data_IF_745617095530
#
_entry.id   IF_745617095530
#
_cell.length_a   1.000
_cell.length_b   1.000
_cell.length_c   1.000
_cell.angle_alpha   90.00
_cell.angle_beta   90.00
_cell.angle_gamma   90.00
#
_symmetry.space_group_name_H-M   'P 1'
#
loop_
_entity.id
_entity.type
_entity.pdbx_description
1 polymer ?
#
# COMPACT_ATOMS: atom_id res chain seq x y z
N UNK A 1 13.73 -8.72 -1.75
CA UNK A 1 14.94 -8.05 -1.49
C UNK A 1 15.81 -7.43 -2.81
N UNK A 2 15.86 -6.89 -3.10
CA UNK A 2 16.68 -5.78 -3.88
C UNK A 2 17.95 -5.85 -3.91
N UNK A 3 18.58 -6.04 -4.93
CA UNK A 3 19.95 -6.03 -4.67
C UNK A 3 20.62 -4.80 -5.82
N UNK A 4 21.36 -3.48 -4.80
CA UNK A 4 21.75 -2.50 -5.24
C UNK A 4 23.76 -2.61 -5.67
N UNK A 5 23.73 -1.92 -6.11
CA UNK A 5 25.66 -2.38 -6.36
C UNK A 5 25.58 -0.31 -5.94
N UNK A 6 26.97 0.00 -5.16
CA UNK A 6 27.44 0.58 -4.35
C UNK A 6 28.10 1.72 -5.07
N UNK A 7 27.55 2.85 -5.61
CA UNK A 7 28.02 3.94 -6.29
C UNK A 7 28.75 5.56 -5.74
N UNK A 8 29.00 5.48 -4.93
CA UNK A 8 29.26 6.82 -4.10
C UNK A 8 29.85 7.85 -5.08
N UNK A 9 30.31 7.81 -6.03
CA UNK A 9 30.92 8.92 -7.15
C UNK A 9 29.98 9.13 -7.93
N UNK A 10 28.72 8.62 -7.82
CA UNK A 10 27.68 9.34 -8.55
C UNK A 10 27.04 10.12 -8.42
N UNK A 11 27.36 10.95 -7.47
CA UNK A 11 26.73 12.41 -6.23
C UNK A 11 27.30 13.45 -6.03
N UNK A 12 27.49 14.38 -6.18
CA UNK A 12 28.45 15.35 -5.64
C UNK A 12 28.35 15.57 -4.48
N UNK A 13 27.55 15.20 -3.93
CA UNK A 13 27.70 15.46 -2.17
C UNK A 13 28.30 14.55 -1.83
N UNK A 14 28.51 12.94 -2.50
CA UNK A 14 29.13 11.70 -1.90
C UNK A 14 30.84 11.46 -2.42
N UNK A 15 30.77 12.42 -3.67
CA UNK A 15 32.26 11.88 -4.81
C UNK A 15 32.94 12.44 -3.65
N UNK A 16 33.76 10.91 -3.80
CA UNK A 16 35.55 11.32 -2.89
C UNK A 16 36.26 11.80 -4.10
N UNK A 17 36.35 11.62 -5.18
CA UNK A 17 36.91 11.45 -5.86
C UNK A 17 36.74 12.08 -7.15
N UNK A 18 37.37 12.88 -7.94
CA UNK A 18 37.65 13.73 -9.47
C UNK A 18 37.46 11.96 -10.40
N UNK A 19 35.65 12.32 -10.66
CA UNK A 19 35.62 10.77 -11.88
C UNK A 19 35.79 11.26 -13.30
N UNK A 20 35.93 10.23 -14.15
CA UNK A 20 35.73 10.78 -15.78
C UNK A 20 34.25 11.10 -16.00
N UNK A 21 33.79 11.42 -17.23
CA UNK A 21 32.66 11.72 -17.67
C UNK A 21 31.80 9.95 -18.31
N UNK A 22 32.99 9.14 -18.28
CA UNK A 22 32.52 7.98 -18.41
C UNK A 22 31.91 6.97 -17.25
N UNK A 23 32.91 7.61 -16.27
CA UNK A 23 31.98 6.67 -14.88
C UNK A 23 31.02 7.18 -14.63
N UNK A 24 30.73 8.77 -14.51
CA UNK A 24 29.20 9.37 -14.45
C UNK A 24 28.20 8.41 -15.46
N UNK A 25 28.49 8.19 -16.51
CA UNK A 25 27.12 8.18 -17.38
C UNK A 25 27.22 6.26 -17.07
N UNK A 26 28.13 5.73 -16.39
CA UNK A 26 27.70 4.43 -16.15
C UNK A 26 27.24 4.76 -15.25
N UNK A 27 27.20 5.20 -13.53
CA UNK A 27 26.75 5.07 -12.43
C UNK A 27 25.28 6.09 -12.66
N UNK A 28 24.98 6.83 -13.74
CA UNK A 28 24.04 7.25 -13.81
C UNK A 28 23.21 6.31 -14.68
N UNK A 29 23.41 5.26 -14.94
CA UNK A 29 23.05 3.69 -16.07
C UNK A 29 22.43 3.13 -14.66
N UNK A 30 23.81 2.87 -13.89
CA UNK A 30 23.17 1.66 -12.74
C UNK A 30 22.05 2.43 -12.08
N UNK A 31 21.84 3.28 -11.53
CA UNK A 31 20.86 4.44 -10.94
C UNK A 31 19.48 4.17 -11.64
N UNK A 32 19.43 4.49 -12.48
CA UNK A 32 18.26 4.48 -13.48
C UNK A 32 17.78 2.95 -13.60
N UNK A 33 18.72 1.79 -13.26
CA UNK A 33 18.51 0.46 -12.57
C UNK A 33 18.06 0.19 -12.17
N UNK A 34 18.28 0.65 -10.91
CA UNK A 34 18.41 0.32 -9.33
C UNK A 34 16.87 0.98 -9.02
N UNK A 35 16.35 2.06 -9.40
CA UNK A 35 15.09 2.79 -9.47
C UNK A 35 14.12 1.98 -10.15
N UNK A 36 14.65 1.11 -11.09
CA UNK A 36 13.86 0.15 -11.74
C UNK A 36 13.45 -0.59 -11.18
N UNK A 37 14.22 -1.36 -10.58
CA UNK A 37 14.39 -2.60 -9.32
C UNK A 37 13.33 -2.72 -8.06
N UNK A 38 13.57 -1.40 -7.49
CA UNK A 38 12.79 -0.80 -6.95
C UNK A 38 10.86 -0.41 -7.13
N UNK A 39 11.05 0.25 -7.95
CA UNK A 39 9.55 0.14 -8.45
C UNK A 39 8.89 -1.35 -9.23
N UNK A 40 9.17 -2.03 -9.89
CA UNK A 40 9.09 -3.47 -10.26
C UNK A 40 8.63 -3.98 -9.07
N UNK A 41 9.52 -3.88 -7.72
CA UNK A 41 8.98 -4.74 -6.77
C UNK A 41 7.75 -3.90 -5.99
N UNK A 42 7.51 -2.66 -5.70
CA UNK A 42 6.87 -1.98 -5.50
C UNK A 42 5.51 -2.25 -6.55
N UNK A 43 5.44 -2.44 -7.72
CA UNK A 43 4.56 -2.82 -8.28
C UNK A 43 4.01 -4.71 -8.33
N UNK A 44 4.79 -5.01 -8.19
CA UNK A 44 4.59 -6.85 -7.75
C UNK A 44 3.99 -6.81 -6.03
N UNK A 45 4.33 -5.89 -5.00
CA UNK A 45 3.71 -5.44 -4.08
C UNK A 45 2.29 -5.26 -3.82
N UNK A 46 1.60 -3.86 -4.82
CA UNK A 46 0.42 -3.87 -4.91
C UNK A 46 -0.26 -4.65 -5.16
N UNK A 47 0.80 -5.49 -6.62
CA UNK A 47 -0.35 -6.55 -6.80
C UNK A 47 -0.53 -7.89 -6.30
N UNK A 48 0.03 -8.20 -5.05
CA UNK A 48 -0.28 -8.91 -3.76
C UNK A 48 -1.22 -8.72 -3.27
N UNK A 49 -1.25 -7.29 -2.63
CA UNK A 49 -2.32 -6.60 -1.82
C UNK A 49 -3.61 -6.71 -2.66
N UNK A 50 -3.64 -6.62 -4.16
CA UNK A 50 -5.00 -7.07 -4.98
C UNK A 50 -5.39 -8.04 -5.27
N UNK A 51 -5.20 -9.16 -4.94
CA UNK A 51 -5.37 -10.34 -4.93
C UNK A 51 -5.57 -10.62 -3.58
N UNK A 52 -5.47 -9.78 -2.37
CA UNK A 52 -5.91 -10.59 -1.28
C UNK A 52 -7.00 -9.44 -0.56
N UNK A 53 -7.32 -8.17 -1.72
CA UNK A 53 -8.30 -7.43 -1.21
C UNK A 53 -9.55 -8.05 -0.62
N UNK A 54 -10.28 -7.88 0.55
CA UNK A 54 -11.35 -8.33 1.06
C UNK A 54 -11.22 -9.71 1.56
N UNK A 55 -10.35 -10.21 1.82
CA UNK A 55 -10.10 -11.82 1.94
C UNK A 55 -11.33 -12.35 2.97
N UNK A 56 -11.03 -11.10 4.03
CA UNK A 56 -11.92 -11.67 5.44
C UNK A 56 -13.20 -12.04 4.82
N UNK A 57 -13.76 -11.16 4.14
CA UNK A 57 -14.88 -11.38 3.84
C UNK A 57 -15.18 -13.11 3.04
N UNK A 58 -14.66 -13.17 2.15
CA UNK A 58 -14.24 -14.39 1.45
C UNK A 58 -13.91 -15.59 2.25
N UNK A 59 -13.17 -15.78 3.62
CA UNK A 59 -12.51 -16.67 4.83
C UNK A 59 -14.00 -16.67 5.73
N UNK A 60 -14.56 -15.57 5.60
CA UNK A 60 -15.55 -16.01 6.66
C UNK A 60 -16.61 -15.45 6.02
N UNK A 61 -17.35 -16.17 4.91
CA UNK A 61 -17.86 -15.56 4.26
C UNK A 61 -19.57 -16.25 5.03
N UNK A 62 -19.34 -17.13 5.89
CA UNK A 62 -20.82 -17.55 6.81
C UNK A 62 -21.37 -16.16 7.58
N UNK A 63 -20.09 -15.83 8.13
CA UNK A 63 -20.31 -15.18 9.69
C UNK A 63 -20.55 -13.58 8.65
N UNK A 64 -19.69 -13.21 7.36
CA UNK A 64 -20.64 -11.97 6.60
C UNK A 64 -21.83 -12.55 5.89
N UNK A 65 -22.55 -13.40 5.45
CA UNK A 65 -23.48 -13.82 5.08
C UNK A 65 -24.88 -13.79 6.63
N UNK A 66 -24.48 -13.85 7.47
CA UNK A 66 -25.26 -14.05 8.54
C UNK A 66 -25.56 -12.57 8.95
N UNK A 67 -24.71 -11.45 9.35
CA UNK A 67 -24.83 -10.72 9.55
C UNK A 67 -25.34 -9.35 8.81
N UNK A 68 -25.07 -9.85 7.38
CA UNK A 68 -26.01 -9.38 6.04
C UNK A 68 -27.07 -9.52 5.85
N UNK A 69 -27.65 -11.14 6.25
CA UNK A 69 -28.86 -11.63 6.26
C UNK A 69 -29.78 -11.00 7.40
N UNK A 70 -29.19 -10.68 8.54
CA UNK A 70 -29.96 -10.15 9.38
C UNK A 70 -30.21 -8.53 9.29
N UNK A 71 -29.21 -7.95 8.55
CA UNK A 71 -29.48 -6.37 8.49
C UNK A 71 -30.79 -5.96 7.04
N UNK A 72 -31.11 -7.46 6.93
CA UNK A 72 -32.16 -7.27 5.52
C UNK A 72 -33.38 -7.86 6.56
N UNK A 73 -33.35 -8.53 7.32
CA UNK A 73 -34.57 -9.03 7.94
C UNK A 73 -34.93 -8.34 9.21
N UNK A 74 -34.58 -6.50 9.32
CA UNK A 74 -35.29 -5.79 9.72
C UNK A 74 -33.92 -5.68 11.44
N UNK A 75 -32.59 -6.09 11.42
CA UNK A 75 -32.35 -5.77 12.49
C UNK A 75 -32.27 -4.37 12.44
N UNK A 76 -32.32 -3.61 14.03
CA UNK A 76 -32.43 -2.34 14.29
C UNK A 76 -31.46 -2.10 14.63
N UNK A 77 -29.98 -2.31 14.66
CA UNK A 77 -28.92 -1.87 14.62
C UNK A 77 -28.30 -1.54 13.70
N UNK A 78 -26.77 -0.91 13.81
CA UNK A 78 -25.85 -1.09 12.78
C UNK A 78 -25.40 -1.85 12.25
N UNK A 79 -25.06 -2.42 10.97
CA UNK A 79 -24.33 -3.27 10.33
C UNK A 79 -22.64 -3.41 11.47
N UNK A 80 -22.17 -2.02 11.51
CA UNK A 80 -21.04 -2.13 11.76
C UNK A 80 -20.67 -2.47 13.43
N UNK A 81 -22.23 -2.67 14.12
CA UNK A 81 -22.17 -3.30 15.30
C UNK A 81 -22.45 -4.88 15.43
N UNK A 82 -21.67 -5.58 14.30
CA UNK A 82 -22.18 -6.88 14.20
C UNK A 82 -20.87 -7.41 14.36
N UNK A 83 -21.21 -9.17 14.49
CA UNK A 83 -19.52 -9.85 14.67
C UNK A 83 -18.47 -9.23 13.64
N UNK A 84 -19.08 -9.81 12.29
CA UNK A 84 -18.08 -9.34 11.18
C UNK A 84 -17.38 -8.41 11.39
N UNK A 85 -18.43 -7.51 11.17
CA UNK A 85 -17.44 -6.10 10.99
C UNK A 85 -16.66 -5.42 12.21
N UNK A 86 -17.00 -5.81 13.44
CA UNK A 86 -16.28 -5.73 14.29
C UNK A 86 -15.09 -6.01 14.31
N UNK A 87 -14.92 -7.87 14.23
CA UNK A 87 -13.79 -8.39 14.62
C UNK A 87 -12.73 -8.90 13.39
N UNK A 88 -13.69 -9.02 12.25
CA UNK A 88 -13.08 -9.53 10.85
C UNK A 88 -12.84 -8.17 10.39
N UNK A 89 -13.89 -7.57 9.71
CA UNK A 89 -13.56 -6.24 8.53
C UNK A 89 -12.37 -5.08 9.24
N UNK A 90 -12.35 -4.94 10.62
CA UNK A 90 -11.04 -4.53 10.81
C UNK A 90 -9.79 -4.72 10.25
N UNK A 91 -9.67 -6.42 10.17
CA UNK A 91 -8.31 -6.92 9.93
C UNK A 91 -8.13 -6.36 8.52
N UNK A 92 -8.57 -6.07 7.54
CA UNK A 92 -8.24 -5.38 6.32
C UNK A 92 -7.84 -3.80 6.28
N UNK A 93 -7.06 -3.47 5.46
CA UNK A 93 -5.91 -2.86 5.57
C UNK A 93 -6.60 -1.56 4.97
N UNK A 94 -7.23 -1.67 4.12
CA UNK A 94 -7.96 -0.52 3.43
C UNK A 94 -8.99 0.57 3.82
N UNK A 95 -9.41 -0.10 4.79
CA UNK A 95 -10.47 0.67 5.73
C UNK A 95 -10.25 1.93 6.89
N UNK A 96 -8.94 2.63 6.46
CA UNK A 96 -8.01 3.48 7.08
C UNK A 96 -8.64 4.34 8.22
N UNK A 97 -9.94 4.63 7.77
CA UNK A 97 -10.84 5.40 8.56
C UNK A 97 -11.73 4.72 9.93
N UNK A 98 -12.02 3.71 9.83
CA UNK A 98 -12.15 2.33 10.86
C UNK A 98 -10.96 2.08 11.75
N UNK A 99 -9.80 1.72 10.90
CA UNK A 99 -8.51 1.92 11.87
C UNK A 99 -7.44 1.89 10.59
N UNK A 100 -6.60 2.71 11.47
CA UNK A 100 -5.23 3.10 10.80
C UNK A 100 -4.19 2.26 11.49
N UNK A 101 -3.37 1.23 10.78
CA UNK A 101 -2.32 0.84 11.64
C UNK A 101 -1.09 1.25 11.58
N UNK A 102 -0.06 1.30 12.46
CA UNK A 102 0.88 1.90 12.51
C UNK A 102 2.22 1.58 12.02
N UNK A 103 1.85 0.90 10.98
CA UNK A 103 2.76 0.46 9.89
C UNK A 103 2.10 0.67 8.73
N UNK A 104 0.95 1.58 8.87
CA UNK A 104 0.26 1.94 7.14
C UNK A 104 1.53 2.28 6.25
N UNK A 105 0.77 1.96 4.59
CA UNK A 105 1.57 2.03 3.99
C UNK A 105 0.99 2.80 2.85
N UNK A 106 2.05 3.46 1.66
CA UNK A 106 0.59 4.01 0.24
C UNK A 106 0.41 2.74 -0.57
N UNK A 107 0.79 1.53 0.17
CA UNK A 107 0.25 0.27 -0.54
C UNK A 107 -1.42 0.36 -0.24
N UNK A 108 -1.74 0.40 0.92
CA UNK A 108 -2.42 0.64 1.76
C UNK A 108 -3.69 1.49 1.32
N UNK A 109 -3.33 2.89 1.01
CA UNK A 109 -3.69 3.98 0.64
C UNK A 109 -4.17 3.73 -0.98
N UNK A 110 -3.56 3.17 -1.28
CA UNK A 110 -3.56 2.72 -3.09
C UNK A 110 -4.95 1.67 -3.18
N UNK A 111 -5.08 0.78 -2.31
CA UNK A 111 -6.24 0.04 -1.87
C UNK A 111 -7.15 0.75 -1.61
N UNK A 112 -6.99 1.50 -0.91
CA UNK A 112 -8.58 2.07 -0.45
C UNK A 112 -9.12 2.87 -1.44
N UNK A 113 -8.27 3.49 -2.53
CA UNK A 113 -8.05 4.07 -3.53
C UNK A 113 -9.21 3.43 -4.52
N UNK A 114 -8.10 2.80 -4.47
CA UNK A 114 -8.99 1.69 -5.58
C UNK A 114 -10.24 0.67 -5.18
N UNK A 115 -10.60 0.61 -4.21
CA UNK A 115 -12.09 0.14 -3.65
C UNK A 115 -12.70 1.05 -3.62
N UNK A 116 -12.70 2.32 -2.75
CA UNK A 116 -13.72 3.55 -2.62
C UNK A 116 -13.84 3.40 -4.50
N UNK A 117 -13.01 4.05 -5.17
CA UNK A 117 -13.79 4.27 -6.71
C UNK A 117 -14.56 2.98 -7.29
N UNK A 118 -14.14 2.24 -7.20
CA UNK A 118 -14.36 0.65 -8.10
C UNK A 118 -15.58 0.47 -7.26
N UNK A 119 -16.44 0.49 -5.74
CA UNK A 119 -17.47 0.44 -5.15
C UNK A 119 -18.66 1.65 -5.34
N UNK A 120 -17.72 2.60 -5.53
CA UNK A 120 -18.99 3.90 -6.23
C UNK A 120 -19.29 3.46 -7.35
N UNK A 121 -18.15 3.42 -8.11
CA UNK A 121 -19.08 3.27 -9.85
C UNK A 121 -19.69 2.10 -9.49
N UNK A 122 -19.58 1.34 -9.13
CA UNK A 122 -20.08 -0.24 -9.48
C UNK A 122 -21.69 0.00 -8.91
N UNK A 123 -21.73 0.41 -8.02
CA UNK A 123 -22.71 0.63 -6.94
C UNK A 123 -24.12 1.46 -6.89
N UNK A 124 -23.27 2.78 -7.58
CA UNK A 124 -24.38 3.70 -7.97
C UNK A 124 -23.85 4.33 -8.55
N UNK A 125 -22.66 4.29 -9.56
CA UNK A 125 -21.88 5.18 -10.78
C UNK A 125 -21.13 6.10 -10.71
N UNK A 126 -21.35 6.85 -8.81
CA UNK A 126 -20.47 8.02 -8.39
C UNK A 126 -19.72 7.35 -7.43
N UNK A 127 -18.77 8.32 -7.24
CA UNK A 127 -17.66 8.68 -6.52
C UNK A 127 -17.84 9.56 -5.27
N UNK A 128 -18.02 9.64 -3.90
CA UNK A 128 -18.04 10.04 -3.10
C UNK A 128 -16.78 10.66 -2.69
N UNK A 129 -16.65 12.13 -2.40
CA UNK A 129 -15.28 12.75 -1.38
C UNK A 129 -15.39 12.07 -0.34
N UNK A 130 -13.64 11.44 -0.49
CA UNK A 130 -12.89 10.80 0.63
C UNK A 130 -12.71 12.00 1.82
N UNK A 131 -12.57 11.49 2.79
CA UNK A 131 -12.58 12.09 4.07
C UNK A 131 -11.11 11.70 4.48
N UNK A 132 -9.86 10.90 4.27
CA UNK A 132 -9.07 10.78 4.93
C UNK A 132 -7.75 12.21 5.50
N UNK A 133 -7.57 11.24 6.24
CA UNK A 133 -7.05 12.56 7.24
C UNK A 133 -5.02 12.68 6.71
N UNK A 134 -4.93 13.98 5.79
CA UNK A 134 -3.74 14.28 5.75
C UNK A 134 -2.29 13.62 6.17
N UNK A 135 -2.32 13.36 7.77
CA UNK A 135 -1.25 12.46 8.48
C UNK A 135 -1.36 11.26 8.40
N UNK A 136 -2.36 11.01 7.85
CA UNK A 136 -2.11 9.11 7.64
C UNK A 136 -1.48 9.16 6.28
N UNK A 137 -1.63 10.04 5.19
CA UNK A 137 -0.81 10.40 3.69
C UNK A 137 1.00 10.40 4.30
N UNK A 138 1.05 11.30 5.29
CA UNK A 138 2.66 11.70 5.83
C UNK A 138 3.06 10.27 6.08
N UNK A 139 2.23 9.85 7.01
CA UNK A 139 2.78 8.69 8.03
C UNK A 139 2.91 7.29 6.70
N UNK A 140 1.83 6.79 6.09
CA UNK A 140 1.96 5.76 4.89
C UNK A 140 3.28 6.33 4.00
N UNK A 141 3.52 7.40 3.58
CA UNK A 141 4.69 8.20 3.07
C UNK A 141 5.94 7.08 3.59
N UNK A 142 6.23 7.59 4.60
CA UNK A 142 7.30 7.89 5.42
C UNK A 142 7.73 5.83 5.45
N UNK A 143 6.38 5.49 6.01
CA UNK A 143 6.46 3.93 6.08
C UNK A 143 6.65 3.37 5.00
N UNK A 144 6.25 3.44 3.72
CA UNK A 144 6.75 2.95 2.54
C UNK A 144 7.98 2.86 2.60
N UNK A 145 8.75 4.51 2.40
CA UNK A 145 10.10 4.73 2.51
C UNK A 145 11.09 3.54 3.76
N UNK A 146 10.50 3.49 4.83
CA UNK A 146 11.39 2.43 5.48
C UNK A 146 11.00 0.63 5.04
N UNK A 147 9.92 0.69 4.86
CA UNK A 147 9.67 -0.35 3.82
C UNK A 147 10.77 -1.16 3.06
N UNK A 148 10.82 -0.19 2.01
CA UNK A 148 11.23 0.06 0.52
C UNK A 148 13.06 -0.55 1.03
N UNK A 149 13.32 0.20 2.13
CA UNK A 149 15.20 0.65 3.06
C UNK A 149 15.13 -0.46 3.40
N UNK A 150 14.17 -1.68 3.90
CA UNK A 150 14.22 -2.42 4.89
C UNK A 150 14.57 -3.60 3.45
N UNK A 151 13.86 -3.68 2.63
CA UNK A 151 14.28 -4.45 0.94
C UNK A 151 15.38 -4.29 0.32
N UNK A 152 16.12 -3.30 0.85
CA UNK A 152 17.28 -3.15 -0.21
C UNK A 152 18.39 -3.47 1.04
N UNK A 153 19.31 -4.84 -0.30
CA UNK A 153 21.05 -4.56 -0.07
C UNK A 153 21.75 -4.06 -0.74
N UNK A 154 22.79 -3.53 0.04
CA UNK A 154 23.90 -2.37 -1.19
C UNK A 154 25.23 -3.62 -0.91
N UNK A 155 25.18 -3.73 -2.09
CA UNK A 155 26.42 -4.60 -2.16
C UNK A 155 27.82 -3.99 -3.15
N UNK A 156 28.79 -4.22 -2.46
CA UNK A 156 29.93 -3.60 -2.83
C UNK A 156 30.79 -3.36 -4.14
#
# INVERSE_FOLDING_TARGET
MIELKSSSNADSRTATEKVSKEVLLTNSRQHIHDVKEAMCWMAWKLKEISISHDWTKITHIDEFYDDFSASQDGFQGDFKEQHWFKDLHLQERHHLNDRCPDDVTLFDVLERIADGVTAGMARSGEVYEDDLSPDILVKAYQNTMKLLKDEIIVTK
#
